data_IF_471674153220
#
_entry.id   IF_471674153220
#
_cell.length_a   1.000
_cell.length_b   1.000
_cell.length_c   1.000
_cell.angle_alpha   90.00
_cell.angle_beta   90.00
_cell.angle_gamma   90.00
#
_symmetry.space_group_name_H-M   'P 1'
#
loop_
_entity.id
_entity.type
_entity.pdbx_description
1 polymer ?
#
# COMPACT_ATOMS: atom_id res chain seq x y z
N UNK A 1 -21.81 19.99 14.64
CA UNK A 1 -22.27 19.12 13.31
C UNK A 1 -21.16 17.66 13.29
N UNK A 2 -21.07 16.88 14.37
CA UNK A 2 -20.29 16.29 14.75
C UNK A 2 -20.13 14.94 13.44
N UNK A 3 -18.99 15.35 12.69
CA UNK A 3 -18.71 14.20 11.52
C UNK A 3 -18.23 12.50 12.14
N UNK A 4 -19.20 12.04 12.27
CA UNK A 4 -18.70 10.51 12.56
C UNK A 4 -17.85 9.93 11.99
N UNK A 5 -17.15 9.16 12.87
CA UNK A 5 -15.58 8.30 12.47
C UNK A 5 -16.28 7.58 11.82
N UNK A 6 -15.95 7.46 10.53
CA UNK A 6 -16.11 6.15 9.43
C UNK A 6 -14.93 4.82 10.29
N UNK A 7 -15.54 4.41 10.70
CA UNK A 7 -14.92 3.03 11.47
C UNK A 7 -15.16 2.50 10.09
N UNK A 8 -13.68 2.63 9.13
CA UNK A 8 -13.49 1.77 7.70
C UNK A 8 -13.58 0.24 8.53
N UNK A 9 -14.79 -0.68 7.84
CA UNK A 9 -15.07 -1.70 8.38
C UNK A 9 -13.98 -2.80 7.80
N UNK A 10 -12.95 -3.13 8.20
CA UNK A 10 -12.00 -3.98 7.93
C UNK A 10 -12.07 -5.15 6.99
N UNK A 11 -13.42 -5.18 6.91
CA UNK A 11 -13.85 -6.28 6.01
C UNK A 11 -14.37 -6.15 4.30
N UNK A 12 -14.00 -4.50 3.69
CA UNK A 12 -14.48 -3.98 3.04
C UNK A 12 -13.56 -4.25 1.78
N UNK A 13 -11.97 -4.28 2.80
CA UNK A 13 -10.95 -4.26 1.76
C UNK A 13 -10.26 -5.61 1.45
N UNK A 14 -10.83 -6.80 1.82
CA UNK A 14 -10.66 -7.87 1.60
C UNK A 14 -12.16 -8.39 0.26
N UNK A 15 -13.41 -7.95 0.58
CA UNK A 15 -14.76 -8.16 -0.90
C UNK A 15 -14.09 -7.76 -2.29
N UNK A 16 -13.30 -6.12 -1.66
CA UNK A 16 -13.10 -5.66 -2.92
C UNK A 16 -11.60 -6.11 -3.79
N UNK A 17 -10.79 -6.85 -2.67
CA UNK A 17 -9.44 -7.18 -3.36
C UNK A 17 -10.24 -8.89 -4.16
N UNK A 18 -11.14 -9.52 -4.01
CA UNK A 18 -11.49 -10.43 -4.13
C UNK A 18 -12.39 -10.09 -5.94
N UNK A 19 -12.90 -9.12 -5.75
CA UNK A 19 -13.47 -8.47 -6.95
C UNK A 19 -12.83 -8.06 -7.85
N UNK A 20 -11.79 -7.33 -7.25
CA UNK A 20 -10.26 -6.97 -8.39
C UNK A 20 -9.82 -8.19 -9.12
N UNK A 21 -9.77 -9.26 -8.11
CA UNK A 21 -8.87 -10.47 -8.50
C UNK A 21 -9.55 -11.57 -9.62
N UNK A 22 -11.09 -11.71 -9.39
CA UNK A 22 -12.06 -11.88 -10.26
C UNK A 22 -12.13 -10.77 -11.70
N UNK A 23 -11.63 -9.90 -11.83
CA UNK A 23 -12.42 -8.51 -12.89
C UNK A 23 -10.62 -8.78 -13.24
N UNK A 24 -10.66 -9.20 -14.30
CA UNK A 24 -9.42 -8.83 -15.52
C UNK A 24 -8.78 -7.31 -15.80
N UNK A 25 -7.78 -7.17 -15.29
CA UNK A 25 -7.00 -5.89 -15.29
C UNK A 25 -7.69 -5.41 -16.61
N UNK A 26 -8.19 -4.29 -16.35
CA UNK A 26 -9.07 -3.19 -16.89
C UNK A 26 -8.39 -2.23 -18.06
N UNK A 27 -7.98 -2.23 -18.99
CA UNK A 27 -7.39 -1.95 -20.31
C UNK A 27 -7.30 -0.47 -20.70
N UNK A 28 -8.86 0.12 -20.11
CA UNK A 28 -9.05 1.68 -20.55
C UNK A 28 -8.59 2.18 -19.59
N UNK A 29 -8.35 1.66 -18.02
CA UNK A 29 -7.69 2.40 -17.14
C UNK A 29 -6.32 3.04 -16.99
N UNK A 30 -5.42 1.61 -17.56
CA UNK A 30 -4.50 2.63 -18.00
C UNK A 30 -4.08 4.00 -18.53
N UNK A 31 -4.71 3.67 -19.76
CA UNK A 31 -4.44 5.23 -20.43
C UNK A 31 -5.14 6.71 -19.58
N UNK A 32 -6.33 5.86 -18.61
CA UNK A 32 -6.88 7.50 -18.05
C UNK A 32 -5.37 7.57 -17.21
N UNK A 33 -5.29 6.51 -16.59
CA UNK A 33 -4.19 7.30 -15.30
C UNK A 33 -2.40 7.94 -15.79
N UNK A 34 -2.22 7.16 -16.99
CA UNK A 34 -1.28 7.34 -17.62
C UNK A 34 -1.04 9.08 -18.18
N UNK A 35 -3.09 9.37 -18.54
CA UNK A 35 -3.32 11.34 -19.16
C UNK A 35 -2.77 11.53 -17.23
N UNK A 36 -3.41 11.21 -16.49
CA UNK A 36 -3.44 12.24 -15.17
C UNK A 36 -2.13 12.38 -14.44
N UNK A 37 -1.21 11.01 -14.66
CA UNK A 37 0.09 11.29 -14.58
C UNK A 37 1.09 12.73 -15.45
N UNK A 38 0.73 12.41 -16.69
CA UNK A 38 1.25 13.18 -18.02
C UNK A 38 0.60 14.55 -17.21
N UNK A 39 -0.64 15.17 -17.25
CA UNK A 39 -1.00 16.33 -16.63
C UNK A 39 -0.27 16.55 -15.35
N UNK A 40 0.21 15.39 -14.13
CA UNK A 40 0.61 15.85 -13.09
C UNK A 40 1.89 16.02 -12.90
N UNK A 41 2.54 15.86 -14.11
CA UNK A 41 4.13 16.28 -14.40
C UNK A 41 3.99 17.07 -14.91
N UNK A 42 3.66 17.99 -15.86
CA UNK A 42 3.73 18.82 -16.60
C UNK A 42 3.44 20.17 -16.06
N UNK A 43 2.10 19.94 -15.06
CA UNK A 43 1.92 21.06 -13.81
C UNK A 43 2.27 20.98 -12.55
N UNK A 44 3.55 20.22 -12.36
CA UNK A 44 4.18 19.85 -11.30
C UNK A 44 4.87 21.50 -10.99
N UNK A 45 4.39 21.77 -9.82
CA UNK A 45 4.80 22.16 -9.41
C UNK A 45 6.32 23.10 -8.82
N UNK A 46 7.12 24.10 -8.72
CA UNK A 46 8.67 23.79 -8.38
C UNK A 46 8.96 23.55 -6.81
N UNK A 47 9.26 22.81 -6.33
CA UNK A 47 9.71 21.94 -5.08
C UNK A 47 10.89 22.99 -4.22
N UNK A 48 10.95 22.95 -3.44
CA UNK A 48 12.83 23.29 -2.48
C UNK A 48 13.59 22.93 -3.09
N UNK A 49 14.57 23.80 -3.14
CA UNK A 49 15.71 23.68 -3.93
C UNK A 49 16.16 22.30 -3.44
N UNK A 50 16.44 22.26 -2.20
CA UNK A 50 17.18 20.83 -1.25
C UNK A 50 16.46 19.77 -1.59
N UNK A 51 15.08 19.67 -1.19
CA UNK A 51 14.23 18.74 -2.23
C UNK A 51 14.39 18.26 -3.12
N UNK A 52 14.51 19.06 -4.04
CA UNK A 52 14.59 18.69 -5.45
C UNK A 52 16.19 17.88 -5.89
N UNK A 53 16.78 18.79 -5.69
CA UNK A 53 18.31 17.87 -5.15
C UNK A 53 18.74 16.28 -4.95
N UNK A 54 17.87 16.27 -3.52
CA UNK A 54 17.90 15.00 -2.94
C UNK A 54 17.32 13.94 -3.53
N UNK A 55 16.00 14.60 -3.63
CA UNK A 55 15.09 13.34 -4.80
C UNK A 55 15.49 13.14 -5.77
N UNK A 56 16.27 14.18 -6.80
CA UNK A 56 17.17 13.67 -7.90
C UNK A 56 18.24 12.69 -7.49
N UNK A 57 19.40 13.12 -6.61
CA UNK A 57 20.44 12.28 -6.31
C UNK A 57 19.50 10.45 -6.00
N UNK A 58 18.46 10.70 -5.26
CA UNK A 58 18.01 8.93 -5.25
C UNK A 58 17.39 8.66 -6.43
N UNK A 59 16.92 9.56 -7.71
CA UNK A 59 16.57 8.98 -8.38
C UNK A 59 17.36 8.33 -9.72
N UNK A 60 18.74 9.28 -9.48
CA UNK A 60 19.88 8.91 -10.38
C UNK A 60 20.69 7.66 -9.89
N UNK A 61 20.09 7.33 -8.70
CA UNK A 61 20.84 5.92 -8.31
C UNK A 61 20.14 4.31 -9.11
N UNK A 62 18.54 4.90 -9.05
CA UNK A 62 17.78 3.89 -10.04
C UNK A 62 18.06 3.70 -11.34
N UNK A 63 17.90 2.12 -11.64
CA UNK A 63 17.76 1.55 -12.94
C UNK A 63 16.94 2.22 -14.18
N UNK A 64 17.54 3.65 -14.31
CA UNK A 64 17.05 3.98 -15.15
C UNK A 64 17.53 5.01 -16.54
N UNK A 65 17.02 4.97 -17.97
CA UNK A 65 18.19 6.23 -18.93
C UNK A 65 17.81 7.46 -18.27
N UNK A 66 18.95 8.09 -18.54
CA UNK A 66 19.51 9.55 -18.12
C UNK A 66 18.52 10.36 -18.34
N UNK A 67 18.01 10.35 -20.01
CA UNK A 67 17.35 11.03 -20.10
C UNK A 67 16.32 11.23 -19.64
N UNK A 68 15.49 10.30 -19.02
CA UNK A 68 14.18 9.82 -18.16
C UNK A 68 14.26 10.11 -17.18
N UNK A 69 15.52 11.09 -16.27
CA UNK A 69 15.33 10.52 -14.97
C UNK A 69 14.27 11.34 -14.27
N UNK A 70 14.19 12.23 -14.82
CA UNK A 70 13.24 13.48 -14.52
C UNK A 70 11.65 13.22 -14.37
N UNK A 71 10.90 12.67 -15.70
CA UNK A 71 9.89 12.08 -15.51
C UNK A 71 9.67 10.11 -15.21
N UNK A 72 10.48 9.05 -15.45
CA UNK A 72 10.64 7.94 -14.97
C UNK A 72 10.06 7.59 -13.90
N UNK A 73 10.13 8.43 -12.94
CA UNK A 73 9.39 8.40 -11.64
C UNK A 73 7.51 8.40 -11.49
N UNK A 74 7.23 9.50 -12.73
CA UNK A 74 6.18 10.24 -12.74
C UNK A 74 5.15 9.79 -14.03
N UNK A 75 5.80 8.88 -15.09
CA UNK A 75 5.07 8.84 -16.29
C UNK A 75 4.20 7.11 -16.38
N UNK A 76 3.83 6.81 -16.48
CA UNK A 76 3.45 5.43 -16.32
C UNK A 76 3.47 5.19 -18.26
N UNK A 77 4.37 4.55 -18.38
CA UNK A 77 4.49 4.25 -20.12
C UNK A 77 3.99 2.76 -20.58
N UNK A 78 3.76 1.64 -19.77
CA UNK A 78 3.63 0.47 -20.13
C UNK A 78 2.75 -0.51 -19.54
N UNK A 79 2.01 -0.87 -20.27
CA UNK A 79 0.83 -1.36 -19.70
C UNK A 79 0.77 -3.23 -19.31
N UNK A 80 1.08 -3.70 -18.46
CA UNK A 80 1.65 -4.88 -18.34
C UNK A 80 0.63 -5.74 -17.67
N UNK A 81 -0.47 -6.33 -18.20
CA UNK A 81 -2.08 -7.10 -17.56
C UNK A 81 -1.55 -8.57 -16.72
N UNK A 82 0.07 -8.54 -16.92
CA UNK A 82 0.15 -10.43 -16.73
C UNK A 82 1.03 -9.71 -14.91
N UNK A 83 1.86 -8.51 -15.38
CA UNK A 83 2.06 -8.02 -13.82
C UNK A 83 1.30 -7.56 -12.93
N UNK A 84 0.24 -7.29 -13.29
CA UNK A 84 -0.67 -6.75 -12.51
C UNK A 84 -1.52 -8.03 -11.58
N UNK A 85 -1.59 -9.12 -12.85
CA UNK A 85 -2.36 -10.37 -12.42
C UNK A 85 -1.53 -10.76 -10.84
N UNK A 86 -0.03 -10.73 -11.64
CA UNK A 86 1.20 -11.66 -11.01
C UNK A 86 0.92 -10.56 -9.31
N UNK A 87 1.08 -9.17 -9.17
CA UNK A 87 0.93 -8.45 -8.18
C UNK A 87 -0.19 -8.68 -7.58
N UNK A 88 -1.50 -8.75 -8.16
CA UNK A 88 -2.46 -9.00 -7.38
C UNK A 88 -2.91 -10.46 -6.70
N UNK A 89 -1.85 -11.70 -7.33
CA UNK A 89 -2.06 -12.42 -6.92
C UNK A 89 -1.09 -12.87 -5.42
N UNK A 90 -0.10 -11.80 -4.97
CA UNK A 90 0.54 -11.85 -4.46
C UNK A 90 -0.16 -10.79 -2.66
N UNK A 91 -1.11 -10.15 -3.37
CA UNK A 91 -2.08 -9.78 -2.07
C UNK A 91 -3.00 -10.68 -1.61
N UNK A 92 -2.54 -11.93 -0.67
CA UNK A 92 -3.56 -12.57 0.03
C UNK A 92 -3.03 -12.60 1.39
N UNK A 93 -4.22 -12.74 2.27
CA UNK A 93 -4.02 -12.50 3.90
C UNK A 93 -2.85 -13.46 3.83
N UNK A 94 -2.56 -14.56 3.39
CA UNK A 94 -1.23 -15.17 3.90
C UNK A 94 -0.11 -14.71 3.70
N UNK A 95 0.22 -13.84 2.76
CA UNK A 95 1.16 -13.25 2.27
C UNK A 95 1.31 -11.62 3.67
N UNK A 96 0.03 -11.07 4.29
CA UNK A 96 0.06 -10.12 4.81
C UNK A 96 0.51 -10.00 6.33
N UNK A 97 1.07 -8.63 6.68
CA UNK A 97 1.53 -8.42 8.04
C UNK A 97 0.58 -7.61 8.36
N UNK A 98 -0.16 -7.71 9.28
CA UNK A 98 -0.92 -6.61 10.25
C UNK A 98 -0.44 -6.02 11.37
N UNK A 99 -0.40 -4.52 11.15
CA UNK A 99 -0.15 -3.95 12.33
C UNK A 99 -1.25 -3.34 13.31
N UNK A 100 -1.40 -3.38 14.28
CA UNK A 100 -2.35 -2.56 15.18
C UNK A 100 -1.59 -1.65 16.30
N UNK A 101 -2.11 -0.40 16.23
CA UNK A 101 -1.85 0.09 17.35
C UNK A 101 -3.04 0.91 17.67
N UNK A 102 -3.12 0.82 18.73
CA UNK A 102 -4.14 1.73 19.90
C UNK A 102 -3.60 2.32 21.14
N UNK A 103 -3.97 3.44 21.32
CA UNK A 103 -3.76 4.35 22.72
C UNK A 103 -4.84 3.49 23.38
N UNK A 104 -6.16 3.34 23.66
CA UNK A 104 -6.98 2.47 24.05
C UNK A 104 -6.66 1.70 24.96
N UNK A 105 -6.55 1.23 26.06
CA UNK A 105 -6.83 0.24 26.96
C UNK A 105 -7.49 -1.05 26.57
N UNK A 106 -8.52 -1.34 25.68
CA UNK A 106 -9.23 -1.95 25.10
C UNK A 106 -8.67 -3.52 24.99
N UNK A 107 -7.30 -3.64 24.19
CA UNK A 107 -5.70 -4.47 24.06
C UNK A 107 -5.45 -4.96 25.39
N UNK A 108 -4.84 -4.13 26.60
CA UNK A 108 -4.65 -4.93 27.49
C UNK A 108 -4.95 -6.04 28.51
N UNK A 109 -6.07 -5.55 28.47
CA UNK A 109 -7.37 -6.66 28.85
C UNK A 109 -7.17 -8.42 27.61
N UNK A 110 -6.90 -8.44 26.52
CA UNK A 110 -7.09 -9.05 25.42
C UNK A 110 -5.45 -9.53 25.29
N UNK A 111 -4.39 -8.98 25.15
CA UNK A 111 -3.21 -9.01 24.55
C UNK A 111 -2.13 -8.33 25.49
N UNK A 112 -1.23 -9.62 25.97
CA UNK A 112 -0.04 -8.60 26.52
C UNK A 112 0.94 -8.62 25.88
N UNK A 113 1.97 -7.41 26.14
CA UNK A 113 2.81 -6.81 25.32
C UNK A 113 4.24 -7.64 26.12
N UNK A 114 4.16 -8.79 25.21
CA UNK A 114 5.60 -9.36 25.58
C UNK A 114 6.91 -9.31 25.40
N UNK A 115 6.84 -8.47 24.40
CA UNK A 115 8.19 -7.57 23.94
C UNK A 115 8.11 -6.34 23.82
N UNK A 116 9.77 -5.98 24.17
CA UNK A 116 10.47 -4.28 23.91
C UNK A 116 11.14 -4.71 22.93
N UNK A 117 10.99 -3.46 22.15
CA UNK A 117 11.62 -3.02 20.89
C UNK A 117 13.19 -2.42 21.00
N UNK A 118 14.15 -2.82 21.52
CA UNK A 118 15.13 -2.28 22.04
C UNK A 118 15.90 -0.69 21.79
N UNK A 119 15.50 0.20 20.87
CA UNK A 119 15.95 1.37 20.34
C UNK A 119 15.24 2.51 20.96
N UNK A 120 13.99 1.90 20.77
CA UNK A 120 12.85 3.45 21.17
C UNK A 120 11.80 2.59 22.44
N UNK A 121 11.99 1.84 23.01
CA UNK A 121 11.37 0.60 24.11
C UNK A 121 9.97 0.62 23.50
N UNK A 122 9.92 0.55 22.33
CA UNK A 122 8.12 0.72 22.21
C UNK A 122 7.94 -0.82 22.58
N UNK A 123 6.86 -1.22 23.54
CA UNK A 123 6.26 -2.38 23.47
C UNK A 123 5.39 -2.88 22.70
N UNK A 124 5.48 -4.02 21.83
CA UNK A 124 4.34 -5.14 21.35
C UNK A 124 4.57 -6.54 21.30
N UNK A 125 3.56 -7.27 20.46
CA UNK A 125 4.12 -8.47 20.73
C UNK A 125 3.38 -8.85 19.54
N UNK A 126 4.08 -10.44 18.93
CA UNK A 126 3.98 -10.88 17.49
C UNK A 126 2.90 -11.99 17.52
N UNK A 127 1.69 -12.27 16.98
CA UNK A 127 1.31 -13.41 17.31
C UNK A 127 0.51 -13.83 15.88
N UNK A 128 1.17 -15.23 15.86
CA UNK A 128 0.60 -15.73 14.33
C UNK A 128 -1.00 -15.57 14.20
N UNK A 129 -1.30 -16.05 12.94
CA UNK A 129 -3.05 -15.67 12.29
C UNK A 129 -3.18 -16.95 12.80
N UNK A 130 -4.43 -16.75 13.31
CA UNK A 130 -4.93 -18.43 13.88
C UNK A 130 -5.79 -19.05 12.80
N UNK A 131 -5.22 -20.02 12.49
CA UNK A 131 -5.31 -20.58 11.17
C UNK A 131 -6.83 -20.90 11.14
N UNK A 132 -7.52 -21.08 12.01
CA UNK A 132 -9.26 -21.33 12.48
C UNK A 132 -10.24 -20.18 11.66
N UNK A 133 -9.31 -19.26 12.42
CA UNK A 133 -10.55 -17.74 11.95
C UNK A 133 -10.45 -17.01 10.67
N UNK A 134 -9.48 -17.28 9.84
CA UNK A 134 -9.44 -17.21 8.60
C UNK A 134 -10.21 -18.29 8.19
N UNK A 135 -10.26 -19.44 8.22
CA UNK A 135 -10.87 -20.53 7.67
C UNK A 135 -12.45 -20.70 7.54
N UNK A 136 -12.75 -20.28 8.65
CA UNK A 136 -13.93 -20.01 9.65
C UNK A 136 -14.88 -19.27 8.88
N UNK A 137 -14.13 -17.65 8.56
CA UNK A 137 -14.96 -16.61 8.35
C UNK A 137 -14.70 -16.54 6.54
N UNK A 138 -14.08 -17.27 6.30
CA UNK A 138 -13.98 -17.29 4.48
C UNK A 138 -14.73 -18.30 3.93
N UNK A 139 -15.54 -19.02 4.60
CA UNK A 139 -16.88 -19.88 3.41
C UNK A 139 -16.12 -21.05 2.59
N UNK A 140 -14.90 -21.82 3.25
CA UNK A 140 -14.38 -22.81 2.92
C UNK A 140 -14.47 -24.16 3.82
#
# INVERSE_FOLDING_TARGET
MMSEPLASNPFESEAYLDLLRSTPPQEWTFPEQAQLAAIRFRFKSQSAPVQYATSLATSLRKPCPRESILSSSYLTNKFDPKLIQDTMNLLKPEHCRIVIGSQSGEFENRIKLSSIEPWYSTPYCIQDFPKIELTKRLGL
#
